data_IF_251777969966
#
_entry.id   IF_251777969966
#
_cell.length_a   1.000
_cell.length_b   1.000
_cell.length_c   1.000
_cell.angle_alpha   90.00
_cell.angle_beta   90.00
_cell.angle_gamma   90.00
#
_symmetry.space_group_name_H-M   'P 1'
#
loop_
_entity.id
_entity.type
_entity.pdbx_description
1 polymer ?
2 non-polymer ?
3 non-polymer ?
4 non-polymer ?
5 water ?
#
# COMPACT_ATOMS: atom_id res chain seq x y z
N UNK A 19 -7.30 8.70 -24.17
CA UNK A 19 -5.96 9.11 -24.70
C UNK A 19 -4.89 9.13 -23.59
N UNK A 20 -4.58 7.94 -23.08
CA UNK A 20 -3.74 7.80 -21.88
C UNK A 20 -2.26 8.14 -22.11
N UNK A 21 -1.68 7.71 -23.23
CA UNK A 21 -0.28 8.10 -23.53
C UNK A 21 -0.11 9.63 -23.62
N UNK A 22 -1.08 10.30 -24.23
CA UNK A 22 -0.98 11.76 -24.37
C UNK A 22 -1.03 12.45 -23.02
N UNK A 23 -1.92 11.98 -22.14
CA UNK A 23 -2.24 12.72 -20.93
C UNK A 23 -1.38 12.33 -19.72
N UNK A 24 -0.93 11.08 -19.66
CA UNK A 24 -0.29 10.58 -18.43
C UNK A 24 1.03 11.29 -18.16
N UNK A 25 1.21 11.75 -16.93
CA UNK A 25 2.46 12.34 -16.51
C UNK A 25 3.15 11.63 -15.34
N UNK A 26 2.35 10.94 -14.51
CA UNK A 26 2.88 10.40 -13.25
C UNK A 26 2.26 9.05 -12.93
N UNK A 27 3.04 8.20 -12.27
CA UNK A 27 2.55 6.90 -11.80
C UNK A 27 2.71 6.91 -10.29
N UNK A 28 1.59 6.69 -9.58
CA UNK A 28 1.53 6.85 -8.12
C UNK A 28 1.56 5.45 -7.54
N UNK A 29 2.72 5.07 -6.99
CA UNK A 29 2.92 3.73 -6.44
C UNK A 29 2.63 3.69 -4.96
N UNK A 30 1.79 2.75 -4.54
CA UNK A 30 1.79 2.36 -3.15
C UNK A 30 3.14 1.73 -2.75
N UNK A 31 3.44 1.71 -1.45
CA UNK A 31 4.69 1.12 -0.97
C UNK A 31 4.56 -0.38 -0.59
N UNK A 32 3.86 -0.70 0.49
CA UNK A 32 3.84 -2.11 0.93
C UNK A 32 3.02 -2.96 -0.02
N UNK A 33 3.62 -4.06 -0.48
CA UNK A 33 2.96 -4.96 -1.41
C UNK A 33 3.04 -4.53 -2.86
N UNK A 34 3.72 -3.40 -3.12
CA UNK A 34 3.90 -2.90 -4.49
C UNK A 34 5.39 -2.66 -4.76
N UNK A 35 5.99 -1.77 -3.97
CA UNK A 35 7.43 -1.53 -4.05
C UNK A 35 8.27 -2.47 -3.18
N UNK A 36 7.83 -2.70 -1.94
CA UNK A 36 8.50 -3.64 -1.04
C UNK A 36 7.64 -4.86 -0.83
N UNK A 37 8.30 -6.01 -0.74
CA UNK A 37 7.58 -7.24 -0.47
C UNK A 37 7.49 -7.46 1.03
N UNK A 38 6.75 -6.56 1.69
CA UNK A 38 6.68 -6.54 3.16
C UNK A 38 5.41 -7.15 3.70
N UNK A 39 4.39 -7.32 2.85
CA UNK A 39 3.11 -7.79 3.39
C UNK A 39 3.08 -9.21 3.96
N UNK A 40 3.89 -10.17 3.45
CA UNK A 40 3.93 -11.47 4.16
C UNK A 40 4.36 -11.30 5.61
N UNK A 41 5.23 -10.32 5.86
CA UNK A 41 5.74 -10.10 7.20
C UNK A 41 4.75 -9.33 8.07
N UNK A 42 4.09 -8.31 7.51
CA UNK A 42 3.04 -7.64 8.25
C UNK A 42 1.89 -8.60 8.56
N UNK A 43 1.53 -9.42 7.59
CA UNK A 43 0.45 -10.38 7.80
C UNK A 43 0.81 -11.41 8.88
N UNK A 44 2.01 -11.98 8.79
CA UNK A 44 2.42 -12.98 9.77
C UNK A 44 2.47 -12.38 11.16
N UNK A 45 3.01 -11.17 11.29
CA UNK A 45 3.14 -10.51 12.59
C UNK A 45 1.77 -10.26 13.19
N UNK A 46 0.82 -9.79 12.38
CA UNK A 46 -0.54 -9.55 12.90
C UNK A 46 -1.20 -10.85 13.29
N UNK A 47 -1.11 -11.84 12.41
CA UNK A 47 -1.72 -13.13 12.69
C UNK A 47 -1.15 -13.70 13.99
N UNK A 48 0.18 -13.69 14.13
CA UNK A 48 0.83 -14.32 15.26
C UNK A 48 0.61 -13.55 16.57
N UNK A 49 0.67 -12.20 16.56
CA UNK A 49 0.44 -11.44 17.80
C UNK A 49 -0.97 -11.73 18.32
N UNK A 50 -1.93 -11.75 17.41
CA UNK A 50 -3.30 -11.97 17.84
C UNK A 50 -3.47 -13.39 18.39
N UNK A 51 -2.82 -14.36 17.73
CA UNK A 51 -2.84 -15.77 18.15
C UNK A 51 -2.30 -15.94 19.57
N UNK A 52 -1.22 -15.23 19.90
CA UNK A 52 -0.63 -15.36 21.25
C UNK A 52 -1.55 -14.77 22.30
N UNK A 53 -2.40 -13.83 21.89
CA UNK A 53 -3.47 -13.30 22.76
C UNK A 53 -4.75 -14.15 22.74
N UNK A 54 -4.71 -15.29 22.05
CA UNK A 54 -5.87 -16.17 21.90
C UNK A 54 -6.97 -15.67 20.99
N UNK A 55 -6.60 -14.81 20.05
CA UNK A 55 -7.55 -14.22 19.12
C UNK A 55 -7.23 -14.64 17.70
N UNK A 56 -8.27 -14.76 16.88
CA UNK A 56 -8.13 -15.29 15.52
C UNK A 56 -8.20 -14.18 14.49
N UNK A 57 -7.04 -13.90 13.89
CA UNK A 57 -6.95 -13.00 12.76
C UNK A 57 -6.13 -13.76 11.75
N UNK A 58 -6.77 -14.27 10.68
CA UNK A 58 -6.05 -15.11 9.71
C UNK A 58 -5.05 -14.26 8.93
N UNK A 59 -4.09 -14.97 8.34
CA UNK A 59 -3.11 -14.32 7.50
C UNK A 59 -3.76 -13.61 6.32
N UNK A 60 -4.76 -14.25 5.71
CA UNK A 60 -5.48 -13.62 4.62
C UNK A 60 -6.26 -12.39 5.12
N UNK A 61 -6.90 -12.49 6.28
CA UNK A 61 -7.61 -11.31 6.82
C UNK A 61 -6.73 -10.09 7.11
N UNK A 62 -5.50 -10.34 7.55
CA UNK A 62 -4.57 -9.24 7.75
C UNK A 62 -4.33 -8.47 6.44
N UNK A 63 -4.28 -9.18 5.31
CA UNK A 63 -4.20 -8.51 4.00
C UNK A 63 -5.43 -7.65 3.71
N UNK A 64 -6.62 -8.12 4.09
CA UNK A 64 -7.83 -7.29 3.90
C UNK A 64 -7.75 -5.95 4.62
N UNK A 65 -7.14 -5.94 5.81
CA UNK A 65 -7.07 -4.74 6.63
C UNK A 65 -5.87 -3.86 6.37
N UNK A 66 -5.13 -4.16 5.31
CA UNK A 66 -3.96 -3.35 4.98
C UNK A 66 -4.39 -1.92 4.69
N UNK A 67 -3.87 -0.99 5.50
CA UNK A 67 -4.30 0.41 5.41
C UNK A 67 -4.98 0.89 6.69
N UNK A 68 -5.62 -0.02 7.42
CA UNK A 68 -6.25 0.36 8.68
C UNK A 68 -5.22 0.66 9.74
N UNK A 69 -5.57 1.56 10.66
CA UNK A 69 -4.76 1.82 11.84
C UNK A 69 -4.68 0.55 12.68
N UNK A 70 -3.64 0.47 13.50
CA UNK A 70 -3.50 -0.62 14.47
C UNK A 70 -4.73 -0.72 15.36
N UNK A 71 -5.16 0.43 15.89
CA UNK A 71 -6.37 0.51 16.69
C UNK A 71 -7.61 -0.07 16.01
N UNK A 72 -7.88 0.33 14.77
CA UNK A 72 -9.04 -0.16 14.05
C UNK A 72 -9.00 -1.68 13.82
N UNK A 73 -7.84 -2.18 13.38
CA UNK A 73 -7.60 -3.62 13.19
C UNK A 73 -7.87 -4.42 14.48
N UNK A 74 -7.26 -3.96 15.58
CA UNK A 74 -7.38 -4.61 16.89
C UNK A 74 -8.84 -4.64 17.34
N UNK A 75 -9.51 -3.50 17.20
CA UNK A 75 -10.93 -3.38 17.60
C UNK A 75 -11.88 -4.25 16.80
N UNK A 76 -11.63 -4.41 15.50
CA UNK A 76 -12.37 -5.36 14.67
C UNK A 76 -12.34 -6.77 15.28
N UNK A 77 -11.17 -7.20 15.72
CA UNK A 77 -11.04 -8.53 16.31
C UNK A 77 -11.63 -8.59 17.72
N UNK A 78 -11.29 -7.60 18.55
CA UNK A 78 -11.80 -7.51 19.92
C UNK A 78 -13.34 -7.49 19.96
N UNK A 79 -13.94 -6.66 19.10
CA UNK A 79 -15.41 -6.51 19.07
C UNK A 79 -16.09 -7.83 18.68
N UNK A 80 -15.59 -8.50 17.64
CA UNK A 80 -16.22 -9.73 17.19
C UNK A 80 -15.96 -10.97 18.08
N UNK A 81 -14.86 -10.97 18.83
CA UNK A 81 -14.52 -12.13 19.66
C UNK A 81 -14.82 -11.98 21.14
N UNK A 82 -14.65 -10.78 21.67
CA UNK A 82 -14.80 -10.54 23.10
C UNK A 82 -16.03 -9.69 23.42
N UNK A 83 -16.70 -9.21 22.37
CA UNK A 83 -17.89 -8.37 22.50
C UNK A 83 -17.60 -6.98 23.08
N UNK A 84 -16.36 -6.54 22.98
CA UNK A 84 -15.96 -5.23 23.51
C UNK A 84 -14.78 -4.66 22.74
N UNK A 85 -14.58 -3.36 22.88
CA UNK A 85 -13.43 -2.65 22.36
C UNK A 85 -12.18 -3.02 23.16
N UNK A 86 -11.01 -2.78 22.59
CA UNK A 86 -9.75 -2.83 23.34
C UNK A 86 -9.51 -1.47 23.99
N UNK A 87 -8.82 -1.45 25.13
CA UNK A 87 -8.39 -0.20 25.73
C UNK A 87 -7.22 0.37 24.96
N UNK A 88 -6.92 1.65 25.22
CA UNK A 88 -5.75 2.29 24.65
C UNK A 88 -4.45 1.59 25.09
N UNK A 89 -4.43 1.08 26.32
CA UNK A 89 -3.31 0.31 26.87
C UNK A 89 -3.12 -1.02 26.13
N UNK A 90 -4.24 -1.66 25.77
CA UNK A 90 -4.21 -2.92 25.02
C UNK A 90 -3.76 -2.71 23.58
N UNK A 91 -4.19 -1.60 22.99
CA UNK A 91 -3.83 -1.22 21.62
C UNK A 91 -2.34 -0.91 21.50
N UNK A 92 -1.82 -0.10 22.43
CA UNK A 92 -0.40 0.27 22.46
C UNK A 92 0.49 -0.95 22.66
N UNK A 93 0.07 -1.86 23.53
CA UNK A 93 0.89 -3.03 23.84
C UNK A 93 0.84 -4.06 22.71
N UNK A 94 -0.32 -4.28 22.11
CA UNK A 94 -0.41 -5.23 20.96
C UNK A 94 0.37 -4.69 19.75
N UNK A 95 0.31 -3.38 19.50
CA UNK A 95 1.06 -2.78 18.41
C UNK A 95 2.58 -2.87 18.63
N UNK A 96 3.01 -2.72 19.89
CA UNK A 96 4.40 -2.90 20.25
C UNK A 96 4.83 -4.35 19.97
N UNK A 97 4.01 -5.30 20.41
CA UNK A 97 4.26 -6.74 20.19
C UNK A 97 4.36 -7.03 18.71
N UNK A 98 3.44 -6.45 17.94
CA UNK A 98 3.43 -6.68 16.48
C UNK A 98 4.74 -6.18 15.85
N UNK A 99 5.19 -5.00 16.29
CA UNK A 99 6.43 -4.41 15.81
C UNK A 99 7.66 -5.26 16.15
N UNK A 100 7.70 -5.76 17.38
CA UNK A 100 8.79 -6.64 17.82
C UNK A 100 8.87 -7.85 16.88
N UNK A 101 7.71 -8.48 16.61
CA UNK A 101 7.66 -9.64 15.72
C UNK A 101 8.08 -9.29 14.30
N UNK A 102 7.48 -8.24 13.75
CA UNK A 102 7.81 -7.83 12.39
C UNK A 102 9.32 -7.59 12.22
N UNK A 103 9.94 -6.87 13.18
CA UNK A 103 11.33 -6.54 13.06
C UNK A 103 12.24 -7.73 13.30
N UNK A 104 11.71 -8.79 13.93
CA UNK A 104 12.48 -10.04 14.13
C UNK A 104 12.58 -10.90 12.87
N UNK A 105 11.70 -10.64 11.91
CA UNK A 105 11.73 -11.31 10.61
C UNK A 105 12.82 -10.68 9.74
N UNK A 106 13.18 -11.33 8.61
CA UNK A 106 14.16 -10.67 7.75
C UNK A 106 13.67 -9.32 7.24
N UNK A 107 14.61 -8.43 6.91
CA UNK A 107 14.21 -7.16 6.29
C UNK A 107 13.48 -7.40 4.98
N UNK A 108 12.37 -6.70 4.75
CA UNK A 108 11.64 -6.83 3.47
C UNK A 108 12.47 -6.44 2.25
N UNK A 109 12.50 -7.32 1.26
CA UNK A 109 13.20 -7.05 0.01
C UNK A 109 12.30 -6.26 -0.94
N UNK A 110 12.90 -5.66 -1.94
CA UNK A 110 12.17 -5.07 -3.05
C UNK A 110 11.25 -6.11 -3.66
N UNK A 111 10.04 -5.70 -4.00
CA UNK A 111 9.13 -6.60 -4.68
C UNK A 111 9.68 -6.91 -6.11
N UNK A 112 9.79 -8.20 -6.51
CA UNK A 112 10.18 -8.49 -7.88
C UNK A 112 9.23 -7.80 -8.86
N UNK A 113 9.79 -7.14 -9.86
CA UNK A 113 8.95 -6.39 -10.80
C UNK A 113 8.89 -4.89 -10.51
N UNK A 114 9.17 -4.48 -9.27
CA UNK A 114 9.06 -3.06 -8.91
C UNK A 114 10.14 -2.20 -9.55
N UNK A 115 11.40 -2.61 -9.43
CA UNK A 115 12.48 -1.89 -10.14
C UNK A 115 12.16 -1.82 -11.64
N UNK A 116 11.75 -2.95 -12.18
CA UNK A 116 11.54 -3.07 -13.61
C UNK A 116 10.43 -2.14 -14.11
N UNK A 117 9.30 -2.12 -13.39
CA UNK A 117 8.21 -1.22 -13.78
C UNK A 117 8.63 0.25 -13.62
N UNK A 118 9.32 0.57 -12.53
CA UNK A 118 9.82 1.94 -12.31
C UNK A 118 10.72 2.38 -13.46
N UNK A 119 11.66 1.51 -13.84
CA UNK A 119 12.56 1.81 -14.93
C UNK A 119 11.79 2.00 -16.25
N UNK A 120 10.83 1.11 -16.49
CA UNK A 120 10.01 1.22 -17.71
C UNK A 120 9.22 2.55 -17.77
N UNK A 121 8.52 2.90 -16.69
CA UNK A 121 7.76 4.14 -16.72
C UNK A 121 8.69 5.37 -16.81
N UNK A 122 9.85 5.32 -16.15
CA UNK A 122 10.80 6.42 -16.23
C UNK A 122 11.27 6.59 -17.69
N UNK A 123 11.51 5.48 -18.38
CA UNK A 123 11.99 5.56 -19.77
C UNK A 123 10.93 6.13 -20.72
N UNK A 124 9.67 6.02 -20.31
CA UNK A 124 8.53 6.61 -21.04
C UNK A 124 8.29 8.10 -20.72
N UNK A 125 9.14 8.68 -19.88
CA UNK A 125 9.01 10.08 -19.51
C UNK A 125 8.01 10.35 -18.40
N UNK A 126 7.59 9.30 -17.69
CA UNK A 126 6.67 9.46 -16.58
C UNK A 126 7.40 9.69 -15.26
N UNK A 127 6.72 10.36 -14.33
CA UNK A 127 7.27 10.66 -13.02
C UNK A 127 6.74 9.69 -11.97
N UNK A 128 7.62 8.84 -11.40
CA UNK A 128 7.16 8.00 -10.28
C UNK A 128 6.95 8.81 -9.03
N UNK A 129 5.89 8.48 -8.28
CA UNK A 129 5.61 9.02 -6.98
C UNK A 129 5.27 7.88 -6.03
N UNK A 130 5.43 8.12 -4.72
CA UNK A 130 5.02 7.16 -3.69
C UNK A 130 3.86 7.72 -2.90
N UNK A 131 2.83 6.91 -2.70
CA UNK A 131 1.68 7.29 -1.86
C UNK A 131 1.43 6.15 -0.87
N UNK A 132 1.84 6.37 0.37
CA UNK A 132 1.84 5.32 1.40
C UNK A 132 1.14 5.76 2.67
N UNK A 133 0.44 4.83 3.31
CA UNK A 133 -0.06 5.07 4.67
C UNK A 133 0.96 4.84 5.77
N UNK A 134 2.16 4.44 5.39
CA UNK A 134 3.21 4.17 6.37
C UNK A 134 3.74 5.47 6.96
N UNK A 135 4.06 5.41 8.24
CA UNK A 135 4.74 6.48 8.97
C UNK A 135 5.88 5.75 9.64
N UNK A 136 5.96 4.45 9.35
CA UNK A 136 7.02 3.53 9.82
C UNK A 136 8.32 3.95 9.15
N UNK A 137 9.09 4.80 9.85
CA UNK A 137 10.35 5.36 9.32
C UNK A 137 11.46 4.34 8.98
N UNK A 138 11.28 3.09 9.42
CA UNK A 138 12.18 1.99 9.11
C UNK A 138 12.08 1.52 7.64
N UNK A 139 10.88 1.62 7.07
CA UNK A 139 10.68 1.33 5.64
C UNK A 139 10.78 2.62 4.78
N UNK A 140 10.27 3.73 5.31
CA UNK A 140 10.24 5.01 4.60
C UNK A 140 11.61 5.54 4.19
N UNK A 141 12.58 5.47 5.10
CA UNK A 141 13.96 5.88 4.85
C UNK A 141 14.65 5.02 3.79
N UNK A 142 14.23 3.76 3.70
CA UNK A 142 14.81 2.82 2.76
C UNK A 142 14.36 3.08 1.32
N UNK A 143 13.38 3.97 1.11
CA UNK A 143 12.91 4.26 -0.27
C UNK A 143 14.01 4.83 -1.14
N UNK A 144 14.70 5.86 -0.64
CA UNK A 144 15.71 6.58 -1.42
C UNK A 144 16.80 5.65 -1.85
N UNK A 145 17.25 4.82 -0.92
CA UNK A 145 18.38 4.04 -1.28
C UNK A 145 18.10 2.63 -1.82
N UNK A 146 16.86 2.15 -1.72
CA UNK A 146 16.46 0.97 -2.50
C UNK A 146 16.13 1.30 -3.94
N UNK A 147 15.67 2.53 -4.16
CA UNK A 147 15.30 2.97 -5.51
C UNK A 147 15.97 4.30 -5.87
N UNK A 148 17.33 4.32 -5.88
CA UNK A 148 17.99 5.59 -6.12
C UNK A 148 17.65 6.24 -7.45
N UNK A 149 17.40 7.54 -7.40
CA UNK A 149 17.02 8.26 -8.61
C UNK A 149 15.59 8.11 -9.07
N UNK A 150 14.81 7.21 -8.44
CA UNK A 150 13.43 7.01 -8.89
C UNK A 150 12.44 8.05 -8.41
N UNK A 151 12.66 8.51 -7.19
CA UNK A 151 11.68 9.34 -6.48
C UNK A 151 12.27 10.65 -5.99
N UNK A 152 11.38 11.60 -5.69
CA UNK A 152 11.77 12.88 -5.09
C UNK A 152 10.98 13.04 -3.80
N UNK A 153 11.63 13.48 -2.71
CA UNK A 153 10.96 13.67 -1.43
C UNK A 153 9.74 14.59 -1.52
N UNK A 154 9.82 15.57 -2.39
CA UNK A 154 8.70 16.50 -2.60
C UNK A 154 7.52 15.88 -3.38
N UNK A 155 7.72 14.69 -3.92
CA UNK A 155 6.68 14.00 -4.70
C UNK A 155 6.42 12.65 -4.03
N UNK A 156 6.29 12.75 -2.71
CA UNK A 156 5.94 11.59 -1.88
C UNK A 156 4.85 11.99 -0.92
N UNK A 157 3.93 11.06 -0.65
CA UNK A 157 2.89 11.26 0.36
C UNK A 157 3.00 10.09 1.34
N UNK A 158 3.15 10.40 2.63
CA UNK A 158 3.22 9.38 3.68
C UNK A 158 2.19 9.68 4.75
N UNK A 159 2.14 8.87 5.81
CA UNK A 159 1.22 9.09 6.93
C UNK A 159 1.40 10.48 7.54
N UNK A 160 2.62 11.01 7.46
CA UNK A 160 2.92 12.31 8.07
C UNK A 160 2.23 13.47 7.36
N UNK A 161 1.76 13.23 6.14
CA UNK A 161 1.22 14.31 5.31
C UNK A 161 -0.29 14.44 5.31
N UNK A 162 -0.98 13.44 5.85
CA UNK A 162 -2.44 13.36 5.68
C UNK A 162 -3.20 13.29 6.99
N UNK A 163 -4.44 13.78 6.96
CA UNK A 163 -5.37 13.67 8.07
C UNK A 163 -6.04 12.28 8.06
N UNK A 164 -6.61 11.91 6.91
CA UNK A 164 -7.28 10.63 6.77
C UNK A 164 -6.51 9.73 5.79
N UNK A 165 -6.20 8.51 6.23
CA UNK A 165 -5.53 7.52 5.41
C UNK A 165 -6.47 6.79 4.48
N UNK A 166 -5.91 5.96 3.60
CA UNK A 166 -6.71 5.06 2.75
C UNK A 166 -7.66 4.24 3.68
N UNK A 167 -8.94 4.06 3.31
CA UNK A 167 -9.54 4.24 1.99
C UNK A 167 -10.06 5.64 1.65
N UNK A 168 -9.85 6.61 2.55
CA UNK A 168 -10.16 8.00 2.20
C UNK A 168 -9.28 8.39 1.00
N UNK A 169 -9.84 9.12 0.02
CA UNK A 169 -9.00 9.52 -1.15
C UNK A 169 -7.90 10.54 -0.84
N UNK A 170 -7.92 11.14 0.35
CA UNK A 170 -6.97 12.22 0.69
C UNK A 170 -5.49 11.97 0.27
N UNK A 171 -4.92 10.77 0.57
CA UNK A 171 -3.50 10.61 0.18
C UNK A 171 -3.25 10.76 -1.33
N UNK A 172 -4.17 10.23 -2.15
CA UNK A 172 -4.02 10.34 -3.60
C UNK A 172 -4.36 11.73 -4.11
N UNK A 173 -5.35 12.39 -3.51
CA UNK A 173 -5.65 13.76 -3.88
C UNK A 173 -4.47 14.66 -3.52
N UNK A 174 -3.82 14.39 -2.39
CA UNK A 174 -2.64 15.15 -2.01
C UNK A 174 -1.47 14.89 -2.96
N UNK A 175 -1.30 13.65 -3.42
CA UNK A 175 -0.25 13.39 -4.42
C UNK A 175 -0.47 14.19 -5.68
N UNK A 176 -1.71 14.27 -6.16
CA UNK A 176 -2.00 15.11 -7.33
C UNK A 176 -1.62 16.57 -7.05
N UNK A 177 -1.95 17.06 -5.86
CA UNK A 177 -1.62 18.45 -5.49
C UNK A 177 -0.09 18.68 -5.48
N UNK A 178 0.68 17.80 -4.83
CA UNK A 178 2.14 17.93 -4.80
C UNK A 178 2.78 17.86 -6.17
N UNK A 179 2.22 17.03 -7.04
CA UNK A 179 2.75 16.90 -8.38
C UNK A 179 2.27 17.95 -9.36
N UNK A 180 1.32 18.80 -8.94
CA UNK A 180 0.66 19.75 -9.85
C UNK A 180 -0.08 19.04 -10.97
N UNK A 181 -0.79 17.97 -10.60
CA UNK A 181 -1.40 17.07 -11.56
C UNK A 181 -2.92 17.13 -11.47
N UNK A 182 -3.57 16.92 -12.60
CA UNK A 182 -5.00 16.57 -12.62
C UNK A 182 -5.11 15.04 -12.54
N UNK A 183 -6.27 14.54 -12.10
CA UNK A 183 -6.47 13.09 -11.98
C UNK A 183 -6.26 12.33 -13.28
N UNK A 184 -6.60 12.96 -14.41
CA UNK A 184 -6.45 12.28 -15.70
C UNK A 184 -4.99 12.24 -16.18
N UNK A 185 -4.07 12.79 -15.39
CA UNK A 185 -2.63 12.78 -15.70
C UNK A 185 -1.87 11.74 -14.86
N UNK A 186 -2.61 10.94 -14.09
CA UNK A 186 -1.98 9.96 -13.20
C UNK A 186 -2.62 8.59 -13.31
N UNK A 187 -1.87 7.58 -12.91
CA UNK A 187 -2.42 6.26 -12.64
C UNK A 187 -1.91 5.80 -11.28
N UNK A 188 -2.76 5.07 -10.57
CA UNK A 188 -2.42 4.51 -9.26
C UNK A 188 -2.07 3.03 -9.40
N UNK A 189 -1.02 2.60 -8.72
CA UNK A 189 -0.68 1.16 -8.63
C UNK A 189 -0.83 0.71 -7.18
N UNK A 190 -1.80 -0.18 -6.92
CA UNK A 190 -2.16 -0.58 -5.57
C UNK A 190 -2.32 -2.09 -5.44
N UNK A 191 -2.06 -2.61 -4.24
CA UNK A 191 -2.22 -4.05 -3.99
C UNK A 191 -3.40 -4.38 -3.09
N UNK A 192 -3.93 -3.39 -2.36
CA UNK A 192 -4.82 -3.67 -1.22
C UNK A 192 -6.21 -3.12 -1.50
N UNK A 193 -7.25 -3.79 -0.99
CA UNK A 193 -8.60 -3.29 -1.31
C UNK A 193 -8.84 -1.86 -0.79
N UNK A 194 -8.36 -1.54 0.41
CA UNK A 194 -8.58 -0.21 0.93
C UNK A 194 -7.81 0.85 0.13
N UNK A 195 -6.65 0.45 -0.42
CA UNK A 195 -5.83 1.37 -1.21
C UNK A 195 -6.43 1.57 -2.59
N UNK A 196 -6.91 0.49 -3.19
CA UNK A 196 -7.61 0.60 -4.47
C UNK A 196 -8.81 1.56 -4.33
N UNK A 197 -9.56 1.39 -3.24
CA UNK A 197 -10.73 2.24 -2.96
C UNK A 197 -10.31 3.71 -2.91
N UNK A 198 -9.20 4.00 -2.23
CA UNK A 198 -8.72 5.37 -2.14
C UNK A 198 -8.34 5.97 -3.51
N UNK A 199 -7.65 5.20 -4.34
CA UNK A 199 -7.28 5.68 -5.67
C UNK A 199 -8.52 5.94 -6.52
N UNK A 200 -9.47 5.01 -6.47
CA UNK A 200 -10.70 5.15 -7.22
C UNK A 200 -11.52 6.36 -6.76
N UNK A 201 -11.62 6.55 -5.44
CA UNK A 201 -12.39 7.66 -4.90
C UNK A 201 -11.70 9.00 -5.14
N UNK A 202 -10.42 8.95 -5.44
CA UNK A 202 -9.70 10.15 -5.84
C UNK A 202 -9.91 10.47 -7.33
N UNK A 203 -10.67 9.63 -8.04
CA UNK A 203 -10.97 9.85 -9.44
C UNK A 203 -9.83 9.50 -10.38
N UNK A 204 -8.90 8.66 -9.92
CA UNK A 204 -7.73 8.31 -10.73
C UNK A 204 -7.86 6.88 -11.25
N UNK A 205 -7.46 6.68 -12.51
CA UNK A 205 -7.38 5.36 -13.09
C UNK A 205 -6.49 4.50 -12.19
N UNK A 206 -7.03 3.37 -11.72
CA UNK A 206 -6.36 2.59 -10.66
C UNK A 206 -6.12 1.15 -11.14
N UNK A 207 -4.86 0.76 -11.11
CA UNK A 207 -4.44 -0.59 -11.47
C UNK A 207 -4.16 -1.39 -10.21
N UNK A 208 -4.88 -2.50 -10.05
CA UNK A 208 -4.62 -3.41 -8.94
C UNK A 208 -3.59 -4.44 -9.33
N UNK A 209 -2.63 -4.67 -8.45
CA UNK A 209 -1.64 -5.74 -8.61
C UNK A 209 -1.84 -6.68 -7.44
N UNK A 210 -2.31 -7.89 -7.74
CA UNK A 210 -2.74 -8.78 -6.68
C UNK A 210 -1.57 -9.59 -6.13
N UNK A 211 -0.77 -8.93 -5.31
CA UNK A 211 0.49 -9.50 -4.92
C UNK A 211 0.43 -10.41 -3.68
N UNK A 212 -0.78 -10.63 -3.15
CA UNK A 212 -0.95 -11.45 -1.94
C UNK A 212 -1.95 -12.56 -2.17
N UNK A 213 -2.56 -13.05 -1.09
CA UNK A 213 -3.44 -14.21 -1.12
C UNK A 213 -4.92 -13.91 -1.36
N UNK A 214 -5.31 -12.64 -1.52
CA UNK A 214 -6.72 -12.30 -1.70
C UNK A 214 -7.23 -12.69 -3.07
N UNK A 215 -8.55 -12.91 -3.15
CA UNK A 215 -9.17 -13.07 -4.46
C UNK A 215 -9.11 -11.73 -5.18
N UNK A 216 -8.65 -11.75 -6.43
CA UNK A 216 -8.56 -10.55 -7.25
C UNK A 216 -9.88 -9.82 -7.42
N UNK A 217 -11.00 -10.56 -7.35
CA UNK A 217 -12.31 -9.91 -7.40
C UNK A 217 -12.52 -8.85 -6.31
N UNK A 218 -11.90 -9.02 -5.15
CA UNK A 218 -12.00 -8.07 -4.05
C UNK A 218 -11.42 -6.73 -4.51
N UNK A 219 -10.36 -6.79 -5.32
CA UNK A 219 -9.73 -5.57 -5.78
C UNK A 219 -10.53 -4.89 -6.88
N UNK A 220 -11.10 -5.69 -7.79
CA UNK A 220 -12.01 -5.16 -8.81
C UNK A 220 -13.22 -4.54 -8.11
N UNK A 221 -13.77 -5.22 -7.11
CA UNK A 221 -14.94 -4.69 -6.40
C UNK A 221 -14.65 -3.39 -5.64
N UNK A 222 -13.39 -3.17 -5.27
CA UNK A 222 -12.98 -1.95 -4.59
C UNK A 222 -12.83 -0.77 -5.55
N UNK A 223 -12.90 -1.04 -6.86
CA UNK A 223 -12.87 0.02 -7.85
C UNK A 223 -11.72 0.02 -8.84
N UNK A 224 -10.91 -1.06 -8.86
CA UNK A 224 -9.78 -1.08 -9.79
C UNK A 224 -10.29 -1.12 -11.22
N UNK A 225 -9.64 -0.34 -12.07
CA UNK A 225 -9.93 -0.33 -13.51
C UNK A 225 -9.33 -1.52 -14.26
N UNK A 226 -8.19 -2.01 -13.77
CA UNK A 226 -7.51 -3.18 -14.33
C UNK A 226 -6.93 -3.98 -13.18
N UNK A 227 -6.85 -5.30 -13.39
CA UNK A 227 -6.24 -6.22 -12.44
C UNK A 227 -5.12 -7.00 -13.12
N UNK A 228 -3.96 -7.04 -12.45
CA UNK A 228 -2.82 -7.87 -12.85
C UNK A 228 -2.40 -8.71 -11.66
N UNK A 229 -1.84 -9.90 -11.94
CA UNK A 229 -1.51 -10.80 -10.83
C UNK A 229 -0.18 -10.52 -10.13
N UNK A 230 0.66 -9.66 -10.71
CA UNK A 230 1.96 -9.36 -10.12
C UNK A 230 2.56 -8.12 -10.77
N UNK A 231 3.52 -7.52 -10.08
CA UNK A 231 4.22 -6.36 -10.63
C UNK A 231 4.94 -6.67 -11.91
N UNK A 232 5.61 -7.82 -12.00
CA UNK A 232 6.30 -8.14 -13.24
C UNK A 232 5.30 -8.35 -14.39
N UNK A 233 4.14 -8.94 -14.11
CA UNK A 233 3.10 -9.10 -15.16
C UNK A 233 2.61 -7.73 -15.66
N UNK A 234 2.43 -6.78 -14.74
CA UNK A 234 2.05 -5.44 -15.12
C UNK A 234 3.15 -4.80 -15.98
N UNK A 235 4.41 -4.92 -15.56
CA UNK A 235 5.53 -4.40 -16.36
C UNK A 235 5.53 -4.98 -17.79
N UNK A 236 5.35 -6.30 -17.87
CA UNK A 236 5.27 -7.02 -19.17
C UNK A 236 4.10 -6.56 -20.05
N UNK A 237 3.02 -6.11 -19.42
CA UNK A 237 1.80 -5.70 -20.12
C UNK A 237 1.65 -4.19 -20.28
N UNK A 238 2.63 -3.43 -19.80
CA UNK A 238 2.47 -1.98 -19.73
C UNK A 238 2.19 -1.35 -21.08
N UNK A 239 2.90 -1.84 -22.11
CA UNK A 239 2.72 -1.38 -23.50
C UNK A 239 1.28 -1.53 -23.98
N UNK A 240 0.65 -2.64 -23.63
CA UNK A 240 -0.72 -2.95 -24.04
C UNK A 240 -1.76 -2.04 -23.39
N UNK A 241 -1.44 -1.53 -22.20
CA UNK A 241 -2.33 -0.65 -21.45
C UNK A 241 -2.43 0.73 -22.08
N UNK A 242 -1.22 1.29 -22.37
CA UNK A 242 -0.86 2.66 -22.80
C UNK A 242 -1.31 3.10 -24.18
N UNK A 243 -1.42 2.13 -25.06
CA UNK A 243 -1.95 2.36 -26.41
C UNK A 243 -3.46 2.16 -26.37
#
# INVERSE_FOLDING_TARGET
>A
GSSHHHHHHSSGLVPRGSHMRKKLKAVLFDMNGVLFNSMPYHSEAWHQVMKTHGLDLSREEAYMHEGRTGASTINIVFQRELGKEATQEEIESIYHEKSILFNSYPEAERMPGAWELLQKVKSEGLTPMVVTGSGQLSLLERLEHNFPGMFHKELMVTAFDVKYGKPNPEPYLMALKKGGLKADEAVVIENAPLGVEAGHKAGIFTIAVNTGPLDGQVLLDAGADLLFPSMQTLCDSWDTIML
#
